data_IF_601815897532
#
_entry.id   IF_601815897532
#
_cell.length_a   1.000
_cell.length_b   1.000
_cell.length_c   1.000
_cell.angle_alpha   90.00
_cell.angle_beta   90.00
_cell.angle_gamma   90.00
#
_symmetry.space_group_name_H-M   'P 1'
#
loop_
_entity.id
_entity.type
_entity.pdbx_description
1 polymer ?
#
# COMPACT_ATOMS: atom_id res chain seq x y z
N UNK A 1 -15.86 -22.06 37.39
CA UNK A 1 -14.73 -22.64 37.71
C UNK A 1 -13.74 -22.63 36.48
N UNK A 2 -14.87 -23.46 35.73
CA UNK A 2 -14.26 -23.63 34.53
C UNK A 2 -13.81 -22.46 33.22
N UNK A 3 -14.95 -21.52 33.30
CA UNK A 3 -14.55 -20.20 32.52
C UNK A 3 -13.50 -19.24 32.81
N UNK A 4 -12.68 -19.55 33.94
CA UNK A 4 -11.82 -19.04 34.34
C UNK A 4 -10.30 -19.61 33.91
N UNK A 5 -10.65 -20.56 33.75
CA UNK A 5 -9.45 -22.18 32.93
C UNK A 5 -9.12 -21.48 31.50
N UNK A 6 -10.53 -21.38 30.82
CA UNK A 6 -10.25 -21.14 28.92
C UNK A 6 -9.76 -19.93 29.16
N UNK A 7 -10.19 -18.53 29.61
CA UNK A 7 -8.82 -17.47 29.18
C UNK A 7 -7.65 -17.28 29.04
N UNK A 8 -7.07 -18.41 29.53
CA UNK A 8 -5.59 -18.84 29.47
C UNK A 8 -5.42 -19.28 28.86
N UNK A 9 -6.04 -20.12 27.72
CA UNK A 9 -5.81 -21.06 26.38
C UNK A 9 -6.01 -20.13 25.35
N UNK A 10 -6.56 -19.05 25.80
CA UNK A 10 -7.36 -18.74 24.11
C UNK A 10 -6.90 -17.35 23.89
N UNK A 11 -6.17 -16.93 22.55
CA UNK A 11 -5.18 -16.23 22.32
C UNK A 11 -6.40 -15.05 21.10
N UNK A 12 -6.52 -13.95 20.94
CA UNK A 12 -6.20 -13.43 19.80
C UNK A 12 -4.79 -13.68 19.01
N UNK A 13 -4.79 -14.05 17.68
CA UNK A 13 -3.98 -13.93 17.11
C UNK A 13 -2.61 -13.37 16.73
N UNK A 14 -3.30 -11.72 16.37
CA UNK A 14 -2.63 -11.10 16.60
C UNK A 14 -1.87 -10.47 17.44
N UNK A 15 -2.32 -10.96 18.89
CA UNK A 15 -1.39 -10.84 20.34
C UNK A 15 -0.17 -11.53 20.23
N UNK A 16 -0.18 -12.58 19.92
CA UNK A 16 0.73 -13.25 20.20
C UNK A 16 1.70 -14.07 18.77
N UNK A 17 1.55 -13.35 17.75
CA UNK A 17 1.86 -13.49 16.73
C UNK A 17 2.82 -11.96 16.69
N UNK A 18 4.18 -12.32 16.56
CA UNK A 18 4.99 -11.28 16.37
C UNK A 18 6.34 -11.47 14.82
N UNK A 19 6.09 -10.46 14.22
CA UNK A 19 6.97 -10.03 12.73
C UNK A 19 8.31 -9.29 13.21
N UNK A 20 9.57 -9.92 12.84
CA UNK A 20 10.54 -9.60 13.29
C UNK A 20 11.33 -9.33 11.79
N UNK A 21 11.57 -8.06 11.16
CA UNK A 21 12.63 -7.62 10.44
C UNK A 21 14.25 -7.83 11.00
N UNK A 22 14.70 -8.66 10.53
CA UNK A 22 15.90 -8.92 11.20
C UNK A 22 17.06 -8.74 10.90
N UNK A 23 17.75 -7.83 11.04
CA UNK A 23 18.99 -6.95 11.11
C UNK A 23 20.44 -7.40 10.76
N UNK A 24 20.85 -7.36 9.95
CA UNK A 24 22.68 -7.93 9.89
C UNK A 24 23.55 -7.13 11.00
N UNK A 25 22.99 -6.11 11.34
CA UNK A 25 23.77 -5.09 12.48
C UNK A 25 22.87 -5.15 13.79
N UNK A 26 23.19 -6.20 14.53
CA UNK A 26 22.82 -6.79 15.63
C UNK A 26 22.84 -5.47 16.78
N UNK A 27 23.19 -4.57 16.92
CA UNK A 27 23.47 -2.83 17.67
C UNK A 27 22.03 -2.18 17.09
N UNK A 28 21.30 -2.35 16.18
CA UNK A 28 20.37 -1.95 16.08
C UNK A 28 18.98 -2.81 16.56
N UNK A 29 18.14 -2.26 16.89
CA UNK A 29 17.03 -2.46 17.81
C UNK A 29 16.50 -3.20 16.83
N UNK A 30 15.73 -4.94 17.17
CA UNK A 30 15.17 -5.41 16.38
C UNK A 30 13.73 -4.41 16.07
N UNK A 31 13.30 -4.62 14.58
CA UNK A 31 12.17 -4.11 13.83
C UNK A 31 10.94 -5.06 14.21
N UNK A 32 10.09 -4.98 15.06
CA UNK A 32 8.93 -6.01 15.46
C UNK A 32 7.85 -4.87 14.94
N UNK A 33 6.96 -5.92 14.85
CA UNK A 33 5.38 -5.67 14.63
C UNK A 33 4.30 -6.16 14.26
N UNK A 34 3.04 -6.22 14.33
CA UNK A 34 2.14 -7.28 15.08
C UNK A 34 1.14 -7.64 13.38
N UNK A 35 0.58 -8.51 12.82
CA UNK A 35 -0.14 -8.20 11.99
C UNK A 35 -1.69 -7.59 12.40
N UNK A 36 -1.92 -6.65 10.87
CA UNK A 36 -3.66 -6.34 11.94
C UNK A 36 -4.99 -7.33 11.18
N UNK A 37 -3.98 -7.97 10.48
CA UNK A 37 -5.47 -9.40 9.97
C UNK A 37 -4.80 -10.58 10.13
N UNK A 38 -5.80 -11.22 10.45
CA UNK A 38 -5.35 -12.91 10.85
C UNK A 38 -6.75 -14.02 10.22
N UNK A 39 -7.55 -13.53 9.82
CA UNK A 39 -8.59 -13.92 10.22
C UNK A 39 -8.54 -14.95 8.44
N UNK A 40 -7.97 -14.90 7.36
CA UNK A 40 -7.44 -15.81 6.93
C UNK A 40 -6.63 -16.96 6.64
N UNK A 41 -6.08 -17.41 8.17
CA UNK A 41 -4.74 -18.09 8.72
C UNK A 41 -6.32 -19.11 9.64
N UNK A 42 -6.71 -17.82 10.64
CA UNK A 42 -7.16 -18.97 11.96
C UNK A 42 -8.37 -17.92 12.70
N UNK A 43 -9.48 -18.74 12.27
CA UNK A 43 -10.81 -18.95 12.57
C UNK A 43 -11.18 -17.83 13.82
N UNK A 44 -11.80 -17.12 13.40
CA UNK A 44 -12.70 -16.11 14.04
C UNK A 44 -10.97 -15.21 15.05
N UNK A 45 -9.90 -15.21 14.21
CA UNK A 45 -8.94 -14.83 14.57
C UNK A 45 -8.22 -15.02 16.20
N UNK A 46 -8.77 -16.12 16.52
CA UNK A 46 -8.07 -16.91 17.38
C UNK A 46 -7.58 -18.02 17.29
N UNK A 47 -6.10 -18.07 18.64
CA UNK A 47 -5.78 -19.45 18.71
C UNK A 47 -6.09 -19.76 19.91
N UNK A 48 -6.68 -20.95 19.91
CA UNK A 48 -7.01 -21.91 21.54
C UNK A 48 -6.15 -23.42 21.31
N UNK A 49 -5.81 -23.89 22.60
CA UNK A 49 -5.48 -24.92 23.24
C UNK A 49 -4.00 -24.67 23.55
N UNK A 50 -3.50 -23.30 23.74
CA UNK A 50 -1.85 -23.41 23.94
C UNK A 50 -1.65 -22.25 24.97
N UNK A 51 -1.09 -22.43 25.89
CA UNK A 51 -0.98 -21.35 27.78
C UNK A 51 0.19 -20.97 26.83
N UNK A 52 0.50 -19.61 27.58
CA UNK A 52 1.58 -18.47 27.51
C UNK A 52 2.15 -18.40 25.90
N UNK A 53 1.19 -18.86 25.10
CA UNK A 53 1.57 -18.88 23.31
C UNK A 53 2.29 -17.84 22.52
N UNK A 54 3.62 -17.97 22.26
CA UNK A 54 4.30 -16.75 21.34
C UNK A 54 4.48 -17.68 20.49
N UNK A 55 4.47 -16.89 19.33
CA UNK A 55 4.93 -17.24 17.85
C UNK A 55 5.46 -16.03 17.08
N UNK A 56 6.93 -16.68 17.01
CA UNK A 56 7.45 -15.21 16.45
C UNK A 56 7.85 -15.83 14.67
N UNK A 57 7.82 -14.55 13.68
CA UNK A 57 8.19 -15.10 12.48
C UNK A 57 9.43 -13.77 12.21
N UNK A 58 10.49 -14.09 12.28
CA UNK A 58 11.73 -13.78 11.98
C UNK A 58 11.93 -13.68 9.95
N UNK A 59 12.25 -12.24 9.87
CA UNK A 59 12.51 -12.08 8.41
C UNK A 59 14.03 -11.63 8.16
N UNK A 60 14.86 -12.47 6.96
CA UNK A 60 15.75 -11.83 6.97
C UNK A 60 15.95 -10.35 5.91
N UNK A 61 16.75 -8.97 6.88
CA UNK A 61 16.23 -7.84 6.12
C UNK A 61 16.47 -7.68 4.82
N UNK A 62 17.20 -8.49 4.14
CA UNK A 62 17.55 -8.71 2.66
C UNK A 62 16.69 -9.33 1.90
N UNK A 63 16.54 -10.78 1.88
CA UNK A 63 15.62 -11.52 0.88
C UNK A 63 14.99 -12.12 1.67
N UNK A 64 14.60 -11.88 2.69
CA UNK A 64 13.02 -12.30 3.44
C UNK A 64 13.30 -13.58 4.01
N UNK A 65 14.30 -14.43 3.47
CA UNK A 65 14.19 -15.91 3.97
C UNK A 65 14.00 -15.57 5.96
N UNK A 66 12.76 -16.92 6.09
CA UNK A 66 12.04 -16.76 6.83
C UNK A 66 12.58 -17.81 7.79
N UNK A 67 12.27 -17.42 9.12
CA UNK A 67 12.51 -18.54 10.36
C UNK A 67 10.90 -18.03 11.32
N UNK A 68 10.76 -19.45 11.97
CA UNK A 68 9.51 -19.34 12.85
C UNK A 68 9.84 -20.15 14.29
N UNK A 69 9.56 -19.32 14.88
CA UNK A 69 9.73 -20.16 16.45
C UNK A 69 8.20 -20.41 16.92
N UNK A 70 7.73 -21.21 17.54
CA UNK A 70 6.52 -21.48 18.05
C UNK A 70 6.75 -21.78 19.59
N UNK A 71 6.50 -20.78 20.51
CA UNK A 71 6.76 -21.14 22.34
C UNK A 71 5.36 -21.50 23.00
N UNK A 72 4.93 -22.28 24.03
CA UNK A 72 4.12 -22.09 25.07
C UNK A 72 4.22 -22.64 26.36
N UNK A 73 3.67 -22.82 27.22
CA UNK A 73 4.09 -23.33 28.59
C UNK A 73 3.62 -24.64 28.81
N UNK A 74 2.56 -24.62 28.39
CA UNK A 74 1.28 -25.79 28.14
C UNK A 74 0.37 -26.11 26.63
N UNK A 75 -0.25 -27.24 26.58
CA UNK A 75 -1.07 -27.78 25.31
C UNK A 75 -2.14 -28.43 26.05
N UNK A 76 -3.33 -28.34 25.90
CA UNK A 76 -4.69 -28.40 26.16
C UNK A 76 -4.87 -29.84 25.41
N UNK A 77 -3.97 -31.47 25.33
CA UNK A 77 -4.10 -32.65 24.72
C UNK A 77 -5.44 -33.10 24.89
N UNK A 78 -5.87 -33.38 25.96
CA UNK A 78 -7.03 -33.60 26.41
C UNK A 78 -8.08 -32.90 27.25
N UNK A 79 -8.17 -31.87 27.19
CA UNK A 79 -9.34 -30.90 28.05
C UNK A 79 -10.54 -30.81 26.84
N UNK A 80 -11.89 -31.73 27.51
CA UNK A 80 -13.21 -32.00 26.56
C UNK A 80 -13.24 -30.38 26.28
N UNK A 81 -13.29 -30.06 25.18
CA UNK A 81 -14.26 -28.23 24.56
C UNK A 81 -13.29 -27.77 24.11
N UNK A 82 -11.56 -28.18 23.83
CA UNK A 82 -11.41 -26.84 23.80
C UNK A 82 -10.62 -27.87 22.28
N UNK A 83 -11.12 -27.18 20.79
CA UNK A 83 -9.53 -27.35 19.78
C UNK A 83 -8.48 -27.24 20.00
N UNK A 84 -7.85 -28.00 19.89
CA UNK A 84 -6.24 -27.46 19.56
C UNK A 84 -6.20 -27.48 18.39
N UNK A 85 -6.22 -26.88 17.76
CA UNK A 85 -5.24 -26.82 16.17
C UNK A 85 -4.12 -26.85 15.98
N UNK A 86 -3.17 -27.48 15.15
CA UNK A 86 -1.60 -27.75 15.31
C UNK A 86 -1.36 -26.56 14.19
N UNK A 87 -0.61 -25.21 15.47
CA UNK A 87 -0.70 -23.79 14.95
C UNK A 87 1.06 -24.00 13.74
N UNK A 88 1.65 -24.63 13.94
CA UNK A 88 3.29 -24.85 12.69
C UNK A 88 1.88 -25.41 11.54
N UNK A 89 1.03 -26.50 11.52
CA UNK A 89 0.67 -26.93 10.42
C UNK A 89 -0.34 -26.29 9.69
N UNK A 90 -1.04 -25.12 10.88
CA UNK A 90 -1.46 -24.02 9.98
C UNK A 90 -1.34 -23.13 9.66
N UNK A 91 0.14 -22.55 9.91
CA UNK A 91 1.36 -21.82 9.16
C UNK A 91 1.69 -22.11 8.35
N UNK A 92 2.12 -23.39 7.59
CA UNK A 92 2.99 -23.72 7.01
C UNK A 92 2.04 -23.91 5.48
N UNK A 93 0.57 -23.87 5.49
CA UNK A 93 0.08 -23.52 4.45
C UNK A 93 -0.09 -22.65 3.79
N UNK A 94 0.57 -21.37 4.75
CA UNK A 94 1.02 -19.82 3.87
C UNK A 94 2.57 -19.49 4.15
N UNK A 95 2.89 -19.99 4.45
CA UNK A 95 4.83 -20.16 4.30
C UNK A 95 5.64 -21.05 3.87
N UNK A 96 5.81 -20.54 2.90
CA UNK A 96 7.06 -21.17 2.12
C UNK A 96 7.78 -22.47 2.63
N UNK A 97 8.19 -23.54 1.90
CA UNK A 97 8.82 -24.79 2.60
C UNK A 97 10.21 -24.25 3.18
N UNK A 98 10.88 -23.61 2.22
CA UNK A 98 11.68 -23.29 2.76
C UNK A 98 12.60 -22.78 4.06
N UNK A 99 10.83 -22.21 5.04
CA UNK A 99 11.37 -21.57 6.34
C UNK A 99 12.37 -22.67 7.11
N UNK A 100 13.33 -21.64 8.00
CA UNK A 100 13.89 -22.01 8.93
C UNK A 100 13.83 -22.63 10.51
N UNK A 101 13.55 -23.51 11.13
CA UNK A 101 13.49 -23.52 12.55
C UNK A 101 14.43 -23.64 13.60
N UNK A 102 15.61 -23.44 13.05
CA UNK A 102 17.19 -23.13 14.04
C UNK A 102 17.47 -21.74 13.90
N UNK A 103 17.66 -21.39 15.12
CA UNK A 103 18.26 -19.74 15.24
C UNK A 103 19.35 -19.37 14.92
N UNK A 104 20.65 -20.47 14.80
CA UNK A 104 21.78 -20.50 14.79
C UNK A 104 21.91 -20.38 13.30
N UNK A 105 21.49 -21.40 12.66
CA UNK A 105 21.37 -20.97 10.92
C UNK A 105 20.76 -20.13 10.53
N UNK A 106 19.52 -19.50 11.11
CA UNK A 106 18.95 -18.30 10.64
C UNK A 106 20.07 -17.36 10.76
N UNK A 107 20.82 -17.45 11.94
CA UNK A 107 21.33 -15.71 12.07
C UNK A 107 22.83 -15.90 11.46
N UNK A 108 23.65 -17.37 11.00
CA UNK A 108 24.63 -17.39 10.02
C UNK A 108 24.21 -17.11 8.66
N UNK A 109 22.86 -17.70 7.92
CA UNK A 109 22.52 -16.97 6.94
C UNK A 109 22.32 -15.65 6.69
N UNK A 110 21.87 -14.78 7.81
CA UNK A 110 22.13 -13.46 7.56
C UNK A 110 23.01 -12.77 7.49
N UNK A 111 23.78 -13.43 8.07
CA UNK A 111 25.40 -12.71 8.21
C UNK A 111 26.02 -13.07 6.98
N UNK A 112 26.26 -14.03 6.47
CA UNK A 112 26.83 -14.76 5.33
C UNK A 112 26.30 -14.14 3.74
N UNK A 113 25.17 -13.32 3.57
CA UNK A 113 24.96 -12.91 2.70
C UNK A 113 25.11 -10.94 2.22
N UNK A 114 26.51 -11.04 2.42
CA UNK A 114 27.67 -9.68 2.17
C UNK A 114 26.97 -9.44 0.55
N UNK A 115 27.08 -10.08 -0.13
CA UNK A 115 26.96 -9.84 -1.55
C UNK A 115 25.61 -9.96 -2.06
N UNK A 116 24.47 -9.76 -1.36
CA UNK A 116 23.33 -9.61 -1.69
C UNK A 116 23.15 -8.11 -2.52
N UNK A 117 22.44 -8.23 -3.29
CA UNK A 117 21.69 -7.10 -4.14
C UNK A 117 20.02 -7.30 -4.61
N UNK A 118 19.15 -6.62 -4.02
CA UNK A 118 17.40 -6.84 -4.46
C UNK A 118 17.84 -7.36 -6.11
N UNK A 119 16.71 -8.21 -6.65
CA UNK A 119 16.91 -8.89 -7.56
C UNK A 119 16.03 -7.41 -8.62
N UNK A 120 16.10 -7.86 -9.89
CA UNK A 120 15.59 -6.99 -11.08
C UNK A 120 15.98 -5.36 -11.24
N UNK A 121 15.54 -4.52 -11.86
CA UNK A 121 15.92 -3.82 -12.70
C UNK A 121 15.86 -2.75 -11.03
N UNK A 122 17.04 -1.65 -10.94
CA UNK A 122 16.82 -0.20 -10.23
C UNK A 122 16.16 0.26 -10.97
N UNK A 123 14.75 0.95 -10.68
CA UNK A 123 13.74 2.06 -11.28
C UNK A 123 14.08 3.53 -10.93
N UNK A 124 14.18 3.76 -9.77
CA UNK A 124 14.26 4.69 -8.83
C UNK A 124 15.10 4.98 -7.11
N UNK A 125 15.79 6.49 -7.31
CA UNK A 125 16.78 6.28 -5.77
C UNK A 125 16.23 7.25 -5.25
N UNK A 126 15.99 7.32 -3.85
CA UNK A 126 15.69 8.91 -2.94
C UNK A 126 16.34 8.79 -1.69
N UNK A 127 16.81 9.86 -1.42
CA UNK A 127 16.84 10.35 -0.36
C UNK A 127 15.86 10.87 0.66
N UNK A 128 16.08 9.88 2.39
CA UNK A 128 14.96 10.58 3.12
C UNK A 128 15.60 10.33 4.80
N UNK A 129 16.11 11.44 5.86
CA UNK A 129 16.52 11.48 6.92
C UNK A 129 18.26 10.98 6.38
N UNK A 130 19.18 11.14 5.97
CA UNK A 130 20.03 10.88 5.76
C UNK A 130 20.87 8.83 5.13
N UNK A 131 19.30 8.38 4.52
CA UNK A 131 19.45 7.18 4.28
C UNK A 131 18.95 7.24 2.87
N UNK A 132 19.71 6.18 1.77
CA UNK A 132 19.67 6.06 0.45
C UNK A 132 18.35 5.03 0.75
N UNK A 133 17.22 4.86 -0.28
CA UNK A 133 16.22 4.20 -0.46
C UNK A 133 16.63 4.10 -1.89
N UNK A 134 16.21 2.56 -2.48
CA UNK A 134 16.25 2.33 -3.75
C UNK A 134 14.83 1.11 -4.27
N UNK A 135 14.51 1.77 -5.40
CA UNK A 135 13.11 0.90 -5.83
C UNK A 135 13.61 -0.05 -7.07
N UNK A 136 13.51 -1.51 -6.72
CA UNK A 136 13.99 -2.25 -7.65
C UNK A 136 12.19 -2.77 -8.55
N UNK A 137 12.29 -3.23 -9.58
CA UNK A 137 11.25 -3.93 -10.46
C UNK A 137 11.55 -5.22 -11.44
N UNK A 138 10.89 -5.86 -11.07
CA UNK A 138 11.05 -7.66 -11.63
C UNK A 138 9.82 -7.78 -12.37
N UNK A 139 9.85 -8.72 -12.96
CA UNK A 139 8.62 -10.18 -13.41
C UNK A 139 8.73 -10.69 -12.35
N UNK A 140 8.13 -11.56 -12.22
CA UNK A 140 7.41 -12.65 -10.97
C UNK A 140 8.08 -14.47 -11.77
N UNK A 141 8.56 -14.23 -13.38
CA UNK A 141 9.38 -15.37 -14.43
C UNK A 141 11.03 -15.29 -13.16
N UNK A 142 11.14 -14.13 -12.80
CA UNK A 142 12.73 -14.28 -12.34
C UNK A 142 12.76 -14.87 -11.48
N UNK A 143 13.61 -16.02 -10.93
CA UNK A 143 13.32 -17.04 -9.98
C UNK A 143 14.08 -16.48 -8.39
N UNK A 144 14.49 -15.28 -8.82
CA UNK A 144 15.28 -14.55 -7.28
C UNK A 144 14.17 -13.66 -7.24
N UNK A 145 13.12 -13.22 -7.86
CA UNK A 145 11.77 -12.32 -7.59
C UNK A 145 11.08 -13.62 -7.18
N UNK A 146 10.81 -14.69 -7.39
CA UNK A 146 9.86 -14.98 -7.28
C UNK A 146 9.94 -16.03 -5.94
N UNK A 147 11.23 -15.92 -5.29
CA UNK A 147 12.24 -16.55 -3.76
C UNK A 147 11.13 -15.83 -3.07
N UNK A 148 11.77 -13.99 -3.67
CA UNK A 148 11.04 -13.07 -1.99
C UNK A 148 9.80 -12.65 -2.22
N UNK A 149 9.26 -13.02 -3.53
CA UNK A 149 7.42 -13.11 -3.56
C UNK A 149 6.98 -14.15 -2.45
N UNK A 150 7.31 -15.58 -2.36
CA UNK A 150 6.90 -16.58 -1.86
C UNK A 150 7.03 -16.44 -0.12
N UNK A 151 8.81 -15.57 0.36
CA UNK A 151 8.81 -15.24 1.07
C UNK A 151 7.57 -13.82 1.78
N UNK A 152 7.64 -12.96 1.08
CA UNK A 152 6.90 -11.62 1.57
C UNK A 152 5.24 -11.84 1.41
N UNK A 153 5.04 -12.99 0.99
CA UNK A 153 3.01 -12.60 0.46
C UNK A 153 2.42 -12.59 1.39
N UNK A 154 2.85 -13.62 2.71
CA UNK A 154 2.01 -13.58 3.91
C UNK A 154 2.22 -12.45 4.34
N UNK A 155 2.83 -10.86 4.13
CA UNK A 155 1.90 -9.64 4.50
C UNK A 155 1.26 -9.14 3.59
N UNK A 156 0.50 -10.07 2.74
CA UNK A 156 -0.51 -9.17 2.29
C UNK A 156 -1.90 -9.86 3.19
N UNK A 157 -1.54 -11.10 3.95
CA UNK A 157 -2.68 -11.64 4.83
C UNK A 157 -2.70 -11.11 5.66
N UNK A 158 -1.39 -10.49 6.24
CA UNK A 158 -1.19 -9.96 7.59
C UNK A 158 -1.97 -8.71 8.05
N UNK A 159 -1.48 -7.43 6.55
CA UNK A 159 -1.58 -6.26 6.31
C UNK A 159 -2.29 -5.96 5.35
N UNK A 160 -3.15 -6.43 4.41
CA UNK A 160 -4.07 -5.83 3.72
C UNK A 160 -5.65 -6.55 3.91
N UNK A 161 -6.75 -5.63 4.20
CA UNK A 161 -8.27 -6.28 4.13
C UNK A 161 -8.52 -6.78 2.93
N UNK A 162 -9.19 -8.49 2.79
CA UNK A 162 -9.74 -8.76 1.81
C UNK A 162 -8.58 -9.74 1.06
N UNK A 163 -6.94 -9.48 1.16
CA UNK A 163 -6.07 -10.08 0.53
C UNK A 163 -6.33 -11.42 0.32
N UNK A 164 -5.56 -11.95 -0.56
CA UNK A 164 -5.16 -13.16 -1.06
C UNK A 164 -3.62 -13.49 -1.55
N UNK A 165 -3.36 -14.33 -2.14
CA UNK A 165 -1.94 -14.54 -2.46
C UNK A 165 -2.12 -14.12 -4.00
N UNK A 166 -1.16 -14.00 -4.85
CA UNK A 166 -0.96 -13.37 -6.62
C UNK A 166 -0.95 -15.06 -6.87
N UNK A 167 -1.36 -15.34 -8.38
CA UNK A 167 -0.78 -16.38 -8.79
C UNK A 167 0.62 -15.85 -9.54
N UNK A 168 1.69 -17.18 -9.14
CA UNK A 168 2.79 -16.90 -9.08
C UNK A 168 3.15 -17.17 -10.40
N UNK A 169 2.15 -18.32 -11.22
CA UNK A 169 2.67 -18.38 -12.56
C UNK A 169 2.22 -17.88 -13.62
N UNK A 170 1.57 -16.88 -12.93
CA UNK A 170 0.97 -15.68 -14.41
C UNK A 170 2.09 -14.51 -14.38
N UNK A 171 2.96 -14.73 -15.62
CA UNK A 171 4.31 -13.88 -15.91
C UNK A 171 3.59 -12.64 -16.41
N UNK A 172 2.36 -11.91 -16.27
CA UNK A 172 1.81 -10.35 -16.15
C UNK A 172 2.23 -9.92 -14.90
N UNK A 173 2.66 -10.44 -13.54
CA UNK A 173 3.03 -9.81 -12.19
C UNK A 173 4.09 -9.12 -12.65
N UNK A 174 4.20 -7.74 -12.67
CA UNK A 174 5.13 -6.66 -11.75
C UNK A 174 5.47 -6.86 -10.75
N UNK A 175 6.42 -6.80 -10.06
CA UNK A 175 6.84 -6.58 -8.79
C UNK A 175 7.96 -5.87 -8.52
N UNK A 176 7.23 -4.30 -7.59
CA UNK A 176 7.85 -3.60 -6.83
C UNK A 176 9.01 -3.71 -5.86
N UNK A 177 9.71 -3.72 -5.32
CA UNK A 177 10.46 -3.88 -4.40
C UNK A 177 10.88 -2.50 -3.34
N UNK A 178 10.55 -2.33 -2.21
CA UNK A 178 11.68 -1.17 -1.66
C UNK A 178 12.44 -1.24 -0.74
N UNK A 179 13.56 -0.72 -0.66
CA UNK A 179 14.89 -1.14 0.11
C UNK A 179 15.64 -0.19 0.77
N UNK A 180 16.21 0.21 1.98
CA UNK A 180 17.12 1.10 2.58
C UNK A 180 18.42 0.30 2.02
N UNK A 181 18.99 1.74 1.62
CA UNK A 181 20.84 1.11 1.07
C UNK A 181 21.30 1.36 2.14
N UNK A 182 22.52 0.84 3.04
CA UNK A 182 23.32 1.21 3.86
C UNK A 182 24.82 0.46 3.57
N UNK A 183 25.72 1.65 3.29
CA UNK A 183 26.95 1.45 3.23
C UNK A 183 27.59 1.37 3.99
N UNK A 184 28.47 0.44 4.42
CA UNK A 184 29.46 0.15 5.30
C UNK A 184 31.05 -0.72 4.63
N UNK A 185 31.58 -0.38 5.37
CA UNK A 185 33.08 -0.70 4.68
C UNK A 185 33.30 -0.93 3.41
N UNK A 186 33.01 0.16 2.82
CA UNK A 186 32.86 0.04 0.94
C UNK A 186 32.29 -1.33 0.41
N UNK A 187 30.97 -1.86 1.58
CA UNK A 187 30.03 -3.00 0.99
C UNK A 187 28.67 -2.11 1.15
N UNK A 188 27.81 -2.46 0.14
CA UNK A 188 26.33 -2.22 0.70
C UNK A 188 25.08 -3.11 1.26
N UNK A 189 24.46 -3.17 1.56
CA UNK A 189 23.47 -3.91 2.53
C UNK A 189 22.18 -3.16 2.35
N UNK A 190 21.33 -4.01 2.27
CA UNK A 190 19.60 -3.70 1.93
C UNK A 190 18.91 -4.19 2.63
N UNK A 191 17.85 -3.70 3.12
CA UNK A 191 17.19 -3.80 4.09
C UNK A 191 15.59 -3.75 3.79
N UNK A 192 14.91 -4.80 3.36
CA UNK A 192 13.42 -4.13 3.04
C UNK A 192 12.59 -3.57 3.73
N UNK A 193 12.01 -2.60 2.98
CA UNK A 193 11.17 -1.65 3.41
C UNK A 193 9.32 -1.43 3.05
N UNK A 194 9.38 -2.58 2.35
CA UNK A 194 8.05 -2.20 1.40
C UNK A 194 7.95 -3.24 -0.19
N UNK A 195 6.64 -3.45 -0.63
CA UNK A 195 6.61 -3.84 -1.80
C UNK A 195 5.18 -3.38 -2.68
N UNK A 196 5.05 -3.58 -4.18
CA UNK A 196 3.54 -3.23 -4.62
C UNK A 196 4.06 -4.45 -5.65
N UNK A 197 2.64 -5.19 -5.61
CA UNK A 197 2.60 -6.08 -6.99
C UNK A 197 1.36 -5.14 -8.01
N UNK A 198 1.38 -5.56 -9.55
CA UNK A 198 0.78 -4.91 -10.28
C UNK A 198 0.82 -5.75 -11.47
N UNK A 199 -0.23 -5.98 -11.78
CA UNK A 199 -0.82 -7.25 -12.70
C UNK A 199 -1.28 -6.18 -14.19
N UNK A 200 -1.10 -6.43 -15.10
CA UNK A 200 -0.62 -6.67 -16.81
C UNK A 200 -2.62 -7.07 -17.24
N UNK A 201 -3.36 -6.08 -17.18
CA UNK A 201 -4.51 -6.43 -17.80
C UNK A 201 -4.79 -6.21 -19.72
N UNK A 202 -5.30 -7.48 -20.28
CA UNK A 202 -5.04 -7.14 -21.93
C UNK A 202 -6.17 -5.75 -21.87
N UNK A 203 -5.58 -4.77 -22.66
CA UNK A 203 -6.40 -3.99 -23.24
C UNK A 203 -6.89 -4.03 -24.20
N UNK A 204 -8.22 -4.24 -24.53
CA UNK A 204 -8.56 -4.15 -25.98
C UNK A 204 -8.53 -2.98 -26.90
N UNK A 205 -8.43 -2.89 -27.67
CA UNK A 205 -8.29 -1.50 -28.83
C UNK A 205 -8.35 -2.49 -30.38
N UNK A 206 -9.53 -1.91 -31.05
CA UNK A 206 -8.84 -2.38 -32.75
C UNK A 206 -8.03 -1.52 -33.43
N UNK A 207 -7.27 -0.96 -32.66
CA UNK A 207 -5.87 -0.29 -33.27
C UNK A 207 -4.79 -0.89 -32.98
N UNK A 208 -4.85 -1.86 -31.86
CA UNK A 208 -3.31 -2.65 -31.33
C UNK A 208 -3.75 -3.47 -30.43
N UNK A 209 -3.43 -4.79 -30.32
CA UNK A 209 -3.61 -6.19 -29.58
C UNK A 209 -2.69 -6.15 -28.33
N UNK A 210 -1.56 -5.17 -28.33
CA UNK A 210 -0.41 -4.96 -27.73
C UNK A 210 -0.58 -4.38 -26.38
N UNK A 211 -1.99 -3.34 -26.34
CA UNK A 211 -2.19 -2.37 -25.31
C UNK A 211 -2.08 -3.29 -23.77
N UNK A 212 -2.33 -2.59 -22.66
CA UNK A 212 -1.82 -3.21 -21.37
C UNK A 212 -2.69 -1.97 -20.33
N UNK A 213 -3.86 -2.76 -19.52
CA UNK A 213 -3.87 -1.58 -18.17
C UNK A 213 -3.13 -2.50 -16.80
N UNK A 214 -2.30 -1.69 -16.33
CA UNK A 214 -1.82 -1.46 -14.94
C UNK A 214 -2.50 -1.69 -13.96
N UNK A 215 -2.73 -2.82 -13.20
CA UNK A 215 -3.65 -2.68 -12.07
C UNK A 215 -2.83 -2.99 -10.73
N UNK A 216 -2.82 -1.79 -9.79
CA UNK A 216 -1.89 -2.36 -8.82
C UNK A 216 -2.95 -2.63 -7.78
N UNK A 217 -2.39 -4.32 -7.33
CA UNK A 217 -3.81 -5.37 -6.49
C UNK A 217 -2.86 -4.98 -5.37
N UNK A 218 -2.10 -4.96 -4.84
CA UNK A 218 -1.00 -5.34 -3.23
C UNK A 218 -0.19 -3.88 -3.34
N UNK A 219 0.17 -3.30 -2.58
CA UNK A 219 0.66 -1.75 -2.09
C UNK A 219 1.08 -2.48 -0.02
N UNK A 220 2.42 -2.60 -0.03
CA UNK A 220 2.82 -2.43 1.52
C UNK A 220 3.95 -1.99 1.88
N UNK A 221 3.54 -0.88 2.50
CA UNK A 221 5.20 -0.55 3.44
C UNK A 221 5.09 -0.99 5.07
N UNK A 222 6.03 -1.85 5.25
CA UNK A 222 5.91 -2.21 6.79
C UNK A 222 5.59 -1.41 7.47
N UNK A 223 4.72 -2.04 9.02
CA UNK A 223 4.31 -1.22 9.54
C UNK A 223 5.37 0.15 10.21
N UNK A 224 6.27 -0.61 10.70
CA UNK A 224 7.37 0.72 11.32
C UNK A 224 7.96 1.38 10.23
N UNK A 225 7.95 1.38 9.28
CA UNK A 225 8.77 2.52 8.38
C UNK A 225 7.21 3.42 7.63
N UNK A 226 6.08 3.06 8.00
CA UNK A 226 4.80 3.60 7.83
C UNK A 226 4.78 5.46 8.70
N UNK A 227 4.33 6.05 7.62
CA UNK A 227 3.70 8.00 7.44
C UNK A 227 5.16 8.26 7.64
N UNK A 228 6.05 7.90 7.31
CA UNK A 228 7.57 8.50 7.21
C UNK A 228 7.47 9.52 5.26
N UNK A 229 6.57 8.92 4.68
CA UNK A 229 6.71 9.40 3.45
C UNK A 229 6.77 7.93 2.52
N UNK A 230 7.27 7.44 2.84
CA UNK A 230 7.63 6.05 1.79
C UNK A 230 7.17 5.52 0.39
N UNK A 231 5.82 5.68 1.14
CA UNK A 231 4.42 5.07 0.37
C UNK A 231 4.30 5.72 -0.87
N UNK A 232 4.73 7.42 -0.49
CA UNK A 232 4.11 8.45 -2.21
C UNK A 232 5.53 7.89 -2.78
N UNK A 233 6.39 8.06 -2.27
CA UNK A 233 7.88 7.75 -3.36
C UNK A 233 8.04 6.37 -4.40
N UNK A 234 6.94 5.05 -2.85
CA UNK A 234 7.02 4.45 -3.84
C UNK A 234 6.30 4.24 -5.18
N UNK A 235 4.66 4.27 -4.85
CA UNK A 235 3.82 5.02 -5.83
C UNK A 235 4.17 5.55 -6.87
N UNK A 236 4.85 7.01 -6.43
CA UNK A 236 5.61 7.81 -8.05
C UNK A 236 6.68 6.93 -9.11
N UNK A 237 7.60 6.31 -8.21
CA UNK A 237 8.58 5.55 -8.45
C UNK A 237 7.65 4.32 -9.33
N UNK A 238 6.98 3.52 -9.07
CA UNK A 238 6.09 2.38 -9.80
C UNK A 238 4.81 3.28 -11.06
N UNK A 239 4.49 4.50 -10.83
CA UNK A 239 3.66 5.31 -11.58
C UNK A 239 5.01 5.91 -12.63
N UNK A 240 5.59 6.38 -12.64
CA UNK A 240 6.43 7.09 -13.30
C UNK A 240 7.49 6.12 -14.24
N UNK A 241 7.62 4.37 -13.83
CA UNK A 241 8.17 3.41 -14.33
C UNK A 241 7.31 2.78 -15.83
N UNK A 242 5.54 2.44 -15.32
CA UNK A 242 4.99 2.01 -15.77
C UNK A 242 4.34 3.14 -17.13
N UNK A 243 4.29 4.51 -16.97
CA UNK A 243 3.79 5.40 -17.78
C UNK A 243 4.90 5.43 -18.87
N UNK A 244 6.65 5.06 -18.55
CA UNK A 244 7.33 5.43 -19.88
C UNK A 244 6.74 3.93 -20.74
N UNK A 245 6.03 2.82 -20.56
CA UNK A 245 5.93 1.99 -21.64
C UNK A 245 4.47 2.79 -22.17
N UNK A 246 4.88 3.28 -23.78
CA UNK A 246 3.54 3.42 -24.59
C UNK A 246 2.29 2.43 -24.86
N UNK A 247 2.73 1.49 -24.33
CA UNK A 247 1.26 0.82 -24.31
C UNK A 247 0.17 0.44 -23.57
N UNK A 248 0.95 0.67 -22.11
CA UNK A 248 -0.16 0.83 -21.07
C UNK A 248 -1.14 1.89 -21.64
N UNK A 249 -2.20 2.10 -21.34
CA UNK A 249 -3.25 3.09 -21.71
C UNK A 249 -3.95 3.60 -20.28
N UNK A 250 -3.64 2.76 -19.23
CA UNK A 250 -4.42 3.12 -17.50
C UNK A 250 -3.59 2.68 -17.04
N UNK A 251 -3.69 3.01 -15.49
CA UNK A 251 -3.36 2.62 -14.52
C UNK A 251 -4.43 2.86 -13.35
N UNK A 252 -4.85 1.62 -13.20
CA UNK A 252 -5.85 1.64 -11.72
C UNK A 252 -5.45 0.95 -10.60
N UNK A 253 -6.17 0.72 -9.25
CA UNK A 253 -5.79 0.20 -8.22
C UNK A 253 -7.18 -0.82 -8.02
N UNK A 254 -6.61 -1.78 -7.21
CA UNK A 254 -7.94 -2.59 -6.79
C UNK A 254 -8.30 -2.22 -5.46
N UNK A 255 -9.70 -2.13 -5.18
CA UNK A 255 -10.39 -1.59 -4.34
C UNK A 255 -9.23 -1.01 -3.30
N UNK A 256 -8.89 -0.18 -3.32
CA UNK A 256 -7.60 1.14 -2.78
C UNK A 256 -8.53 1.45 -1.11
N UNK A 257 -8.10 0.80 0.05
CA UNK A 257 -8.41 1.50 1.26
C UNK A 257 -8.23 3.16 1.23
N UNK A 258 -8.58 3.35 2.60
CA UNK A 258 -8.86 5.22 2.42
C UNK A 258 -7.35 5.27 2.57
N UNK A 259 -6.36 4.67 3.88
CA UNK A 259 -5.50 5.32 3.43
C UNK A 259 -4.31 5.73 2.15
N UNK A 260 -4.39 4.65 1.23
CA UNK A 260 -4.22 4.51 0.11
C UNK A 260 -4.70 5.29 -0.89
N UNK A 261 -5.81 5.82 -0.57
CA UNK A 261 -6.83 6.66 -1.63
C UNK A 261 -6.51 7.49 -0.55
N UNK A 262 -6.12 8.66 0.09
CA UNK A 262 -5.72 9.64 0.47
C UNK A 262 -3.94 10.06 -0.09
N UNK A 263 -3.43 8.86 0.02
CA UNK A 263 -2.01 9.00 -0.77
C UNK A 263 -2.19 8.96 -2.04
N UNK A 264 -2.71 7.99 -3.03
CA UNK A 264 -3.08 8.60 -4.23
C UNK A 264 -3.85 9.80 -4.58
N UNK A 265 -4.63 10.42 -4.25
CA UNK A 265 -5.28 12.14 -4.24
C UNK A 265 -3.87 12.38 -4.33
N UNK A 266 -3.38 12.94 -3.02
CA UNK A 266 -2.38 13.28 -3.36
C UNK A 266 -1.10 13.39 -4.33
N UNK A 267 -0.54 12.48 -4.52
CA UNK A 267 0.24 12.21 -5.94
C UNK A 267 -0.14 12.24 -7.27
N UNK A 268 -1.20 11.90 -6.83
CA UNK A 268 -1.92 12.22 -8.54
C UNK A 268 -2.14 13.92 -8.67
N UNK A 269 -2.80 14.33 -7.37
CA UNK A 269 -2.87 15.75 -7.72
C UNK A 269 -1.68 16.79 -7.62
N UNK A 270 -0.54 16.77 -7.10
CA UNK A 270 1.26 16.80 -7.40
C UNK A 270 1.28 16.52 -9.08
N UNK A 271 1.25 15.79 -9.88
CA UNK A 271 2.05 14.88 -10.61
C UNK A 271 0.79 15.87 -11.63
N UNK A 272 -0.74 15.75 -11.78
CA UNK A 272 -1.19 16.61 -12.77
C UNK A 272 -1.54 17.65 -12.21
N UNK A 273 -0.81 19.23 -11.08
CA UNK A 273 -0.17 19.70 -10.91
C UNK A 273 1.08 20.31 -11.83
N UNK A 274 1.84 19.71 -12.02
CA UNK A 274 3.18 19.13 -12.55
C UNK A 274 3.04 19.48 -13.95
N UNK A 275 2.12 18.67 -14.59
CA UNK A 275 1.46 18.78 -16.12
C UNK A 275 1.08 19.84 -16.73
N UNK A 276 0.75 20.89 -15.91
CA UNK A 276 0.05 22.12 -15.74
C UNK A 276 -1.09 21.99 -16.45
N UNK A 277 -1.86 20.96 -16.24
CA UNK A 277 -3.32 20.33 -16.70
C UNK A 277 -3.88 21.45 -16.09
N UNK A 278 -3.79 22.31 -14.95
CA UNK A 278 -5.09 22.86 -14.26
C UNK A 278 -4.77 24.05 -14.22
N UNK A 279 -3.59 24.68 -15.31
CA UNK A 279 -3.62 25.98 -15.85
C UNK A 279 -4.33 26.44 -17.06
N UNK A 280 -5.18 25.21 -17.92
CA UNK A 280 -5.85 25.51 -18.93
C UNK A 280 -7.43 26.44 -18.49
N UNK A 281 -7.56 27.17 -19.71
CA UNK A 281 -8.65 27.69 -19.19
C UNK A 281 -10.12 27.06 -19.05
N UNK A 282 -10.16 25.80 -19.87
CA UNK A 282 -11.33 24.90 -19.58
C UNK A 282 -11.35 24.54 -18.03
N UNK A 283 -10.64 24.31 -17.22
CA UNK A 283 -10.19 24.35 -16.07
C UNK A 283 -10.62 25.24 -14.74
N UNK A 284 -12.16 25.31 -15.12
CA UNK A 284 -13.50 26.15 -13.89
C UNK A 284 -14.52 25.47 -14.07
N UNK A 285 -15.52 25.73 -12.91
CA UNK A 285 -16.34 25.12 -12.86
C UNK A 285 -17.51 25.69 -14.09
N UNK A 286 -18.51 24.72 -15.02
CA UNK A 286 -18.53 23.37 -15.11
C UNK A 286 -17.45 23.22 -15.98
N UNK A 287 -16.85 21.71 -15.92
CA UNK A 287 -15.24 21.66 -16.75
C UNK A 287 -16.48 21.10 -17.67
N UNK A 288 -16.08 21.49 -18.87
CA UNK A 288 -16.68 20.55 -20.11
C UNK A 288 -16.25 19.21 -20.12
N UNK A 289 -17.21 18.25 -20.63
CA UNK A 289 -17.20 16.96 -19.92
C UNK A 289 -15.73 15.85 -20.86
N UNK A 290 -15.77 16.67 -22.46
CA UNK A 290 -14.91 16.23 -23.68
C UNK A 290 -13.63 16.57 -23.24
N UNK A 291 -13.30 17.70 -22.53
CA UNK A 291 -11.68 17.86 -21.95
C UNK A 291 -11.33 17.19 -20.67
N UNK A 292 -12.59 16.90 -19.68
CA UNK A 292 -12.19 15.44 -19.26
C UNK A 292 -11.80 14.31 -19.59
N UNK A 293 -12.16 13.76 -20.83
CA UNK A 293 -11.61 12.61 -21.03
C UNK A 293 -10.61 12.67 -22.05
N UNK A 294 -10.06 13.74 -22.66
CA UNK A 294 -9.53 14.44 -23.51
C UNK A 294 -8.21 14.51 -22.42
N UNK A 295 -7.90 14.82 -21.39
CA UNK A 295 -7.06 15.28 -20.19
C UNK A 295 -7.00 14.06 -19.22
N UNK A 296 -7.86 13.30 -19.08
CA UNK A 296 -8.08 12.00 -18.45
C UNK A 296 -6.65 11.18 -19.57
N UNK A 297 -7.25 10.58 -20.70
CA UNK A 297 -6.34 9.92 -21.66
C UNK A 297 -4.76 10.35 -21.82
N UNK A 298 -4.47 12.00 -21.53
CA UNK A 298 -3.12 12.26 -21.72
C UNK A 298 -2.64 11.59 -19.99
N UNK A 299 -3.00 12.12 -19.21
CA UNK A 299 -2.52 11.15 -17.92
C UNK A 299 -2.85 9.87 -17.90
N UNK A 300 -3.43 9.16 -17.93
CA UNK A 300 -3.77 7.74 -18.42
C UNK A 300 -3.91 7.49 -16.71
N UNK A 301 -4.53 8.29 -15.85
CA UNK A 301 -5.12 7.87 -14.68
C UNK A 301 -6.38 7.34 -14.89
N UNK A 302 -6.84 6.84 -13.86
CA UNK A 302 -8.21 6.15 -14.29
C UNK A 302 -9.79 6.90 -14.06
N UNK A 303 -10.49 6.97 -14.77
CA UNK A 303 -11.26 7.77 -15.12
C UNK A 303 -11.97 8.11 -13.99
N UNK A 304 -12.34 7.94 -12.79
CA UNK A 304 -13.18 7.97 -11.26
C UNK A 304 -11.85 8.43 -10.62
N UNK A 305 -10.47 8.08 -10.53
CA UNK A 305 -9.75 9.04 -10.31
C UNK A 305 -9.29 10.44 -10.56
N UNK A 306 -9.36 10.48 -11.46
CA UNK A 306 -9.47 11.80 -12.47
C UNK A 306 -10.04 12.68 -12.35
N UNK A 307 -11.20 12.19 -11.92
CA UNK A 307 -12.63 13.28 -11.44
C UNK A 307 -12.66 13.54 -10.01
N UNK A 308 -11.97 12.55 -9.15
CA UNK A 308 -11.93 12.85 -7.88
C UNK A 308 -10.26 14.21 -7.87
N UNK A 309 -9.61 13.99 -8.69
CA UNK A 309 -8.57 14.63 -8.95
C UNK A 309 -9.00 16.34 -9.04
N UNK A 310 -9.29 16.34 -9.90
CA UNK A 310 -10.03 17.48 -10.96
C UNK A 310 -10.85 18.30 -9.71
N UNK A 311 -12.10 17.53 -8.93
CA UNK A 311 -13.08 18.17 -8.07
C UNK A 311 -11.81 19.24 -6.86
N UNK A 312 -10.91 17.78 -5.89
CA UNK A 312 -10.79 18.62 -5.00
C UNK A 312 -9.53 19.19 -5.60
N UNK A 313 -8.86 19.64 -6.77
CA UNK A 313 -8.36 20.75 -7.28
C UNK A 313 -9.02 21.67 -7.72
N UNK A 314 -9.90 21.76 -8.03
CA UNK A 314 -11.21 22.94 -8.24
C UNK A 314 -11.66 23.55 -7.20
N UNK A 315 -12.05 22.28 -5.28
CA UNK A 315 -12.61 23.43 -4.73
C UNK A 315 -11.13 24.05 -4.03
N UNK A 316 -10.22 23.64 -4.48
CA UNK A 316 -9.16 24.23 -3.45
C UNK A 316 -8.89 25.54 -3.86
N UNK A 317 -9.24 26.24 -4.89
CA UNK A 317 -8.87 26.88 -6.36
C UNK A 317 -10.43 27.96 -5.89
N UNK A 318 -11.65 27.69 -5.49
CA UNK A 318 -12.85 27.79 -5.45
C UNK A 318 -12.62 29.34 -4.62
N UNK A 319 -13.10 30.34 -5.11
CA UNK A 319 -13.34 31.50 -4.56
C UNK A 319 -14.92 31.63 -3.94
N UNK A 320 -14.84 31.02 -2.35
CA UNK A 320 -16.05 30.83 -1.34
C UNK A 320 -17.32 32.52 -1.62
N UNK A 321 -16.75 33.36 -2.04
CA UNK A 321 -17.61 34.18 -2.77
C UNK A 321 -18.25 34.45 -3.81
N UNK A 322 -17.98 33.56 -4.35
CA UNK A 322 -18.38 33.64 -6.12
C UNK A 322 -19.49 32.20 -5.81
N UNK A 323 -20.79 33.04 -5.67
CA UNK A 323 -22.04 31.92 -5.27
C UNK A 323 -22.18 31.11 -6.77
N UNK A 324 -22.29 31.65 -8.00
CA UNK A 324 -22.45 31.10 -8.77
C UNK A 324 -21.29 30.21 -9.63
N UNK A 325 -19.74 30.05 -9.31
CA UNK A 325 -18.84 29.48 -9.41
C UNK A 325 -19.24 27.10 -8.29
N UNK A 326 -19.16 28.09 -7.17
CA UNK A 326 -19.76 27.04 -6.22
C UNK A 326 -20.94 26.41 -6.65
N UNK A 327 -22.41 27.17 -6.99
CA UNK A 327 -23.31 26.94 -7.34
C UNK A 327 -22.82 25.64 -8.71
N UNK A 328 -22.16 25.85 -9.55
CA UNK A 328 -22.08 25.35 -10.68
C UNK A 328 -20.67 23.91 -10.59
N UNK A 329 -20.14 24.02 -9.75
CA UNK A 329 -19.01 22.74 -9.02
C UNK A 329 -20.37 21.90 -8.62
N UNK A 330 -20.69 22.30 -7.36
CA UNK A 330 -21.98 21.82 -6.65
C UNK A 330 -22.70 20.34 -7.69
N UNK A 331 -23.64 21.17 -8.71
CA UNK A 331 -24.16 20.48 -9.65
C UNK A 331 -23.49 19.59 -10.23
N UNK A 332 -22.13 20.08 -10.61
CA UNK A 332 -21.39 18.90 -11.73
C UNK A 332 -20.58 17.50 -11.01
N UNK A 333 -20.96 17.87 -9.55
CA UNK A 333 -20.56 16.90 -8.90
C UNK A 333 -22.05 15.91 -8.92
N UNK A 334 -23.12 16.71 -8.37
CA UNK A 334 -24.34 15.93 -8.15
C UNK A 334 -24.44 15.20 -9.26
N UNK A 335 -24.46 15.88 -10.66
CA UNK A 335 -24.65 15.39 -12.14
C UNK A 335 -23.85 13.56 -11.82
N UNK A 336 -22.48 14.09 -11.76
CA UNK A 336 -21.73 12.62 -11.54
C UNK A 336 -22.11 11.47 -10.62
N UNK A 337 -22.58 12.13 -9.12
CA UNK A 337 -23.12 10.98 -8.06
C UNK A 337 -24.24 10.37 -8.96
N UNK A 338 -25.17 10.99 -9.49
CA UNK A 338 -26.47 10.62 -10.09
C UNK A 338 -26.01 9.41 -11.09
N UNK A 339 -25.65 9.96 -12.51
CA UNK A 339 -25.10 9.18 -13.40
C UNK A 339 -24.45 7.76 -12.87
N UNK A 340 -23.47 8.04 -12.04
CA UNK A 340 -22.97 6.70 -11.24
C UNK A 340 -23.88 5.52 -10.61
N UNK A 341 -24.79 6.04 -10.02
CA UNK A 341 -25.59 5.40 -9.19
C UNK A 341 -27.12 5.78 -9.69
N UNK A 342 -27.43 5.25 -10.97
CA UNK A 342 -28.57 5.72 -11.57
C UNK A 342 -29.54 4.23 -11.11
N UNK A 343 -29.18 3.37 -11.51
CA UNK A 343 -29.86 2.22 -11.29
C UNK A 343 -29.82 2.27 -9.60
N UNK A 344 -29.44 2.34 -8.97
CA UNK A 344 -30.07 2.44 -7.60
C UNK A 344 -30.46 3.68 -7.17
N UNK A 345 -30.50 4.74 -7.77
CA UNK A 345 -30.95 5.81 -7.46
C UNK A 345 -33.01 6.36 -8.06
N UNK A 346 -32.79 5.33 -9.25
CA UNK A 346 -34.02 5.36 -9.80
C UNK A 346 -35.44 4.62 -8.99
N UNK A 347 -35.15 3.80 -7.89
CA UNK A 347 -36.32 3.23 -7.15
C UNK A 347 -36.59 4.05 -5.96
N UNK A 348 -36.09 5.60 -6.14
CA UNK A 348 -37.02 6.78 -5.26
C UNK A 348 -37.47 7.60 -5.77
N UNK A 349 -37.93 8.63 -4.92
CA UNK A 349 -39.05 9.41 -5.81
C UNK A 349 -38.02 10.20 -6.38
N UNK A 350 -38.49 11.60 -6.66
CA UNK A 350 -37.40 12.82 -7.02
C UNK A 350 -37.22 13.37 -5.79
N UNK A 351 -37.74 14.07 -4.73
CA UNK A 351 -37.68 14.43 -3.24
C UNK A 351 -36.51 13.96 -2.81
N UNK A 352 -36.56 12.46 -2.94
CA UNK A 352 -35.47 11.29 -2.12
C UNK A 352 -34.40 11.20 -2.92
N UNK A 353 -34.48 11.14 -4.33
CA UNK A 353 -32.89 11.39 -5.20
C UNK A 353 -32.22 12.88 -4.59
N UNK A 354 -33.18 13.84 -4.72
CA UNK A 354 -32.46 14.99 -4.33
C UNK A 354 -32.01 15.67 -3.24
N UNK A 355 -32.15 15.08 -1.87
CA UNK A 355 -31.69 14.47 -0.66
C UNK A 355 -31.05 14.01 -0.81
N UNK A 356 -30.49 12.59 -0.83
CA UNK A 356 -29.29 11.69 -1.21
C UNK A 356 -28.19 11.90 -1.83
N UNK A 357 -28.30 12.79 -3.06
CA UNK A 357 -27.55 13.49 -3.53
C UNK A 357 -26.90 14.90 -3.22
N UNK A 358 -28.08 15.25 -2.14
CA UNK A 358 -27.01 16.25 -1.40
C UNK A 358 -26.59 15.76 -0.09
N UNK A 359 -26.78 14.69 0.63
CA UNK A 359 -26.02 14.11 2.05
C UNK A 359 -24.80 13.69 1.04
N UNK A 360 -24.77 12.98 -0.09
CA UNK A 360 -23.79 12.25 -0.19
C UNK A 360 -22.33 13.63 -0.98
N UNK A 361 -23.11 14.21 -1.72
CA UNK A 361 -22.16 15.46 -1.79
C UNK A 361 -21.58 16.56 -0.69
N UNK A 362 -22.44 16.22 0.42
CA UNK A 362 -21.58 17.31 1.53
C UNK A 362 -20.68 15.79 1.95
N UNK A 363 -20.83 14.87 1.96
CA UNK A 363 -19.81 13.79 2.64
C UNK A 363 -18.48 14.15 1.79
N UNK A 364 -18.57 14.10 -0.03
CA UNK A 364 -17.73 13.90 -0.61
C UNK A 364 -17.40 15.48 -0.32
N UNK A 365 -17.54 16.62 -0.30
CA UNK A 365 -16.99 17.99 -0.08
C UNK A 365 -16.10 17.77 1.19
N UNK A 366 -16.91 17.48 2.05
CA UNK A 366 -15.99 17.56 3.73
C UNK A 366 -14.70 16.64 3.84
N UNK A 367 -14.57 15.04 2.79
CA UNK A 367 -13.77 14.56 2.18
C UNK A 367 -12.76 15.19 1.51
N UNK A 368 -13.04 15.65 0.75
CA UNK A 368 -11.93 16.74 -0.60
C UNK A 368 -11.28 17.57 1.14
N UNK A 369 -12.14 18.55 1.46
CA UNK A 369 -11.50 19.49 2.05
C UNK A 369 -10.42 18.84 3.21
N UNK A 370 -10.44 17.79 3.99
CA UNK A 370 -10.17 16.56 4.80
C UNK A 370 -8.28 16.70 3.96
N UNK A 371 -8.53 16.45 2.89
CA UNK A 371 -7.47 15.94 1.70
C UNK A 371 -6.53 17.53 1.69
N UNK A 372 -7.35 18.85 1.30
CA UNK A 372 -6.60 19.73 1.35
C UNK A 372 -6.26 20.37 2.22
N UNK A 373 -6.48 19.89 3.49
CA UNK A 373 -6.02 20.58 4.43
C UNK A 373 -4.68 19.74 4.65
N UNK A 374 -4.48 18.40 4.77
CA UNK A 374 -3.49 17.53 4.91
C UNK A 374 -2.38 17.85 4.09
N UNK A 375 -2.61 17.93 2.43
CA UNK A 375 -1.55 19.03 1.54
C UNK A 375 -1.23 20.19 1.92
N UNK A 376 -1.92 21.28 2.44
CA UNK A 376 -1.29 22.30 2.99
C UNK A 376 -0.57 22.07 4.00
N UNK A 377 -1.15 21.45 5.16
CA UNK A 377 -0.11 20.94 6.80
C UNK A 377 1.32 20.44 6.02
N UNK A 378 1.43 19.95 4.85
CA UNK A 378 2.88 19.30 4.23
C UNK A 378 3.59 20.47 3.53
N UNK A 379 3.05 21.22 2.73
CA UNK A 379 3.92 22.03 2.46
C UNK A 379 4.48 23.03 3.35
N UNK A 380 4.05 23.52 4.61
CA UNK A 380 4.09 24.30 5.87
C UNK A 380 5.75 23.53 6.06
N UNK A 381 5.23 22.42 6.47
CA UNK A 381 6.34 21.41 6.93
C UNK A 381 7.60 21.14 5.85
N UNK A 382 7.43 20.99 4.81
CA UNK A 382 8.76 21.05 3.81
C UNK A 382 9.32 22.64 3.78
N UNK A 383 8.97 23.63 3.50
CA UNK A 383 9.39 25.08 3.89
C UNK A 383 10.04 25.04 5.41
N UNK A 384 9.68 24.98 6.28
CA UNK A 384 10.12 25.00 7.40
C UNK A 384 11.57 24.01 7.76
N UNK A 385 11.49 22.95 6.90
CA UNK A 385 12.62 21.94 7.15
C UNK A 385 13.37 22.35 6.22
N UNK A 386 13.42 22.83 5.22
CA UNK A 386 14.23 23.88 4.48
C UNK A 386 14.84 24.71 4.77
N UNK A 387 14.25 25.40 5.92
CA UNK A 387 14.50 27.05 6.21
C UNK A 387 15.46 26.64 7.22
N UNK A 388 15.15 25.48 7.64
CA UNK A 388 16.44 24.57 9.41
C UNK A 388 17.13 24.59 8.19
N UNK A 389 17.32 23.85 7.55
CA UNK A 389 18.72 22.99 6.68
C UNK A 389 19.26 24.25 5.66
N UNK A 390 18.81 25.59 5.52
CA UNK A 390 19.81 26.76 5.11
C UNK A 390 20.30 27.38 6.42
N UNK A 391 19.65 27.44 7.57
CA UNK A 391 19.99 28.08 8.46
C UNK A 391 21.37 26.98 9.18
N UNK A 392 21.35 26.19 9.08
CA UNK A 392 22.43 25.33 9.67
C UNK A 392 23.53 25.49 8.88
N UNK A 393 23.42 25.40 7.53
CA UNK A 393 24.68 25.91 6.44
C UNK A 393 25.28 27.41 6.65
N UNK A 394 24.92 28.01 7.21
CA UNK A 394 25.18 29.38 7.49
C UNK A 394 25.77 29.01 9.01
N UNK A 395 25.83 28.61 9.57
CA UNK A 395 26.52 28.09 10.76
C UNK A 395 27.95 27.45 10.93
N UNK A 396 28.03 26.68 9.48
CA UNK A 396 29.21 26.38 9.42
C UNK A 396 30.05 27.27 8.48
#
# INVERSE_FOLDING_TARGET
>A
MEVFKEKNYSFNAKDVIFIEIANINETKMPIIFHPIYTYSIFEEERITGYKDLNINLKFCCHDLQIYLKIQYTDKAENKEHLSCKNIEETLRKYLPKTIMTDETTFYSYLRDNKSFVPPGNKISSYMLNNSVFEVFMGSIVDPEIEKIVNNMQIFSLFLIEGASFIDIEDSKWMIFLLYEKQSRNDQDYYCFIGYSTVYLYYWYSRESLDNSRARIAQFVILPPFQRNGHGGKLYDALYTYILSNSKIQEITVEDPSDEFQDMRDKQDIIRLKISGIFNEKEFKPPIPYLWILEAQKKSKISLNQFFRCIEIALLERLNIRDEKAYKEYRLQIKQRIYKKNFENLNQYNKDEILKKLEETYKSIEKDYLRIIKSMKAHKCKEQDGSNRIKRKEIYT
#
